data_IF_792876999218
#
_entry.id   IF_792876999218
#
_cell.length_a   1.000
_cell.length_b   1.000
_cell.length_c   1.000
_cell.angle_alpha   90.00
_cell.angle_beta   90.00
_cell.angle_gamma   90.00
#
_symmetry.space_group_name_H-M   'P 1'
#
loop_
_entity.id
_entity.type
_entity.pdbx_description
1 polymer ?
#
# COMPACT_ATOMS: atom_id res chain seq x y z
N UNK A 1 29.96 -15.10 6.15
CA UNK A 1 28.81 -14.53 4.80
C UNK A 1 29.32 -12.88 5.20
N UNK A 2 29.54 -11.98 4.27
CA UNK A 2 29.11 -10.87 4.70
C UNK A 2 27.84 -10.49 5.04
N UNK A 3 27.11 -9.03 5.42
CA UNK A 3 26.49 -8.80 6.00
C UNK A 3 25.63 -8.14 4.72
N UNK A 4 24.29 -8.99 4.63
CA UNK A 4 23.34 -8.20 2.87
C UNK A 4 23.34 -6.94 3.43
N UNK A 5 23.28 -5.62 2.32
CA UNK A 5 22.94 -4.56 2.56
C UNK A 5 22.08 -4.28 1.23
N UNK A 6 20.98 -3.92 2.31
CA UNK A 6 19.69 -2.79 1.97
C UNK A 6 19.64 -2.02 1.19
N UNK A 7 19.10 -1.63 0.77
CA UNK A 7 18.64 -0.21 0.07
C UNK A 7 17.34 0.40 0.26
N UNK A 8 17.10 1.10 0.93
CA UNK A 8 15.49 1.24 1.76
C UNK A 8 15.50 2.57 0.94
N UNK A 9 14.23 2.47 0.13
CA UNK A 9 13.48 3.97 -0.30
C UNK A 9 12.56 4.14 0.81
N UNK A 10 12.11 5.38 0.75
CA UNK A 10 11.26 5.85 1.83
C UNK A 10 10.82 7.42 1.11
N UNK A 11 10.35 8.11 0.05
CA UNK A 11 9.90 9.25 -0.27
C UNK A 11 9.25 9.97 1.32
N UNK A 12 8.36 9.53 2.05
CA UNK A 12 7.50 9.69 3.27
C UNK A 12 8.16 8.88 4.64
N UNK A 13 8.17 9.58 5.77
CA UNK A 13 8.41 8.96 6.43
C UNK A 13 8.14 7.60 7.10
N UNK A 14 8.37 6.37 6.69
CA UNK A 14 7.75 5.12 6.83
C UNK A 14 8.82 3.72 7.02
N UNK A 15 8.53 2.51 7.87
CA UNK A 15 9.30 1.50 7.36
C UNK A 15 10.15 1.46 8.57
N UNK A 16 10.42 1.79 9.61
CA UNK A 16 10.77 2.31 10.94
C UNK A 16 11.44 0.68 11.25
N UNK A 17 10.27 0.05 11.54
CA UNK A 17 10.35 -1.40 12.09
C UNK A 17 11.27 -2.19 10.97
N UNK A 18 10.68 -1.88 9.82
CA UNK A 18 11.52 -2.89 8.92
C UNK A 18 12.78 -2.61 8.79
N UNK A 19 13.65 -1.72 9.17
CA UNK A 19 14.86 -1.01 8.94
C UNK A 19 15.48 -1.25 10.46
N UNK A 20 14.18 -1.10 11.54
CA UNK A 20 14.88 -2.43 12.88
C UNK A 20 15.31 -3.78 12.76
N UNK A 21 14.26 -4.29 12.20
CA UNK A 21 14.57 -5.62 12.31
C UNK A 21 15.14 -5.88 11.31
N UNK A 22 16.03 -5.51 10.16
CA UNK A 22 16.80 -5.64 9.09
C UNK A 22 18.41 -5.45 9.97
N UNK A 23 18.10 -4.60 10.52
CA UNK A 23 19.80 -4.22 11.65
C UNK A 23 19.28 -5.41 12.30
N UNK A 24 18.69 -5.29 13.21
CA UNK A 24 18.70 -6.81 14.02
C UNK A 24 18.98 -8.31 13.76
N UNK A 25 18.75 -8.85 12.21
CA UNK A 25 19.11 -9.39 12.06
C UNK A 25 20.85 -9.45 11.34
N UNK A 26 21.34 -8.47 11.19
CA UNK A 26 22.70 -8.44 10.98
C UNK A 26 23.04 -8.19 9.52
N UNK A 27 22.17 -7.20 9.28
CA UNK A 27 22.28 -6.70 7.43
C UNK A 27 22.96 -4.71 7.76
N UNK A 28 23.66 -5.13 6.75
CA UNK A 28 23.48 -2.86 6.62
C UNK A 28 22.63 -2.09 6.26
N UNK A 29 21.85 -1.84 6.31
CA UNK A 29 20.97 -0.54 6.46
C UNK A 29 21.33 0.43 5.55
N UNK A 30 20.91 0.83 4.67
CA UNK A 30 20.86 2.24 4.01
C UNK A 30 20.00 3.49 3.24
N UNK A 31 19.41 4.15 3.92
CA UNK A 31 18.62 4.69 3.64
C UNK A 31 18.61 5.87 2.41
N UNK A 32 17.54 5.98 1.89
CA UNK A 32 17.14 7.11 0.65
C UNK A 32 16.20 7.22 1.13
N UNK A 33 16.26 8.89 1.58
CA UNK A 33 14.72 9.53 1.49
C UNK A 33 14.96 11.18 0.81
N UNK A 34 13.64 12.02 0.69
CA UNK A 34 13.41 13.09 0.67
C UNK A 34 14.38 14.35 1.18
N UNK A 35 15.07 14.65 0.80
CA UNK A 35 15.59 16.19 1.31
C UNK A 35 14.65 16.87 1.92
N UNK A 36 13.31 17.12 1.56
CA UNK A 36 12.38 18.03 2.36
C UNK A 36 11.87 17.20 4.08
N UNK A 37 12.74 16.18 4.11
CA UNK A 37 12.45 15.12 5.58
C UNK A 37 13.79 15.47 6.40
N UNK A 38 14.96 15.87 6.24
CA UNK A 38 16.22 16.27 6.45
C UNK A 38 15.77 16.92 7.76
N UNK A 39 15.35 17.77 8.64
CA UNK A 39 15.15 17.88 9.88
C UNK A 39 13.71 17.63 10.58
N UNK A 40 13.15 16.84 9.51
CA UNK A 40 11.48 16.55 10.36
C UNK A 40 11.35 15.46 10.26
N UNK A 41 11.91 14.50 9.73
CA UNK A 41 11.65 13.14 10.46
C UNK A 41 12.13 12.29 11.12
N UNK A 42 12.11 11.41 11.90
CA UNK A 42 12.51 11.20 13.50
C UNK A 42 13.26 9.69 12.87
N UNK A 43 13.80 9.42 11.86
CA UNK A 43 14.34 8.36 11.67
C UNK A 43 14.81 7.26 12.58
N UNK A 44 15.00 6.00 12.50
CA UNK A 44 15.71 5.21 13.42
C UNK A 44 17.30 5.10 13.24
N UNK A 45 17.99 5.93 13.71
CA UNK A 45 19.58 6.24 13.11
C UNK A 45 20.43 5.23 13.94
N UNK A 46 19.92 4.69 15.17
CA UNK A 46 20.66 3.41 15.57
C UNK A 46 20.21 1.82 14.94
N UNK A 47 19.63 2.27 13.88
CA UNK A 47 19.31 1.11 12.61
C UNK A 47 19.50 1.35 11.09
N UNK A 48 20.11 2.49 11.52
CA UNK A 48 20.66 2.79 9.75
C UNK A 48 22.07 3.31 9.28
N UNK A 49 22.76 2.51 8.56
CA UNK A 49 24.31 2.90 8.46
C UNK A 49 24.84 3.87 7.84
N UNK A 50 23.80 4.68 6.79
CA UNK A 50 24.05 5.95 6.43
C UNK A 50 22.58 5.83 5.33
N UNK A 51 22.40 7.51 5.68
CA UNK A 51 21.09 8.41 5.20
C UNK A 51 21.70 9.27 4.02
N UNK A 52 20.91 9.00 2.73
CA UNK A 52 20.99 9.74 1.30
C UNK A 52 19.84 10.56 1.13
N UNK A 53 19.97 11.82 0.99
CA UNK A 53 18.75 12.63 0.87
C UNK A 53 18.68 13.37 -0.74
N UNK A 54 17.66 13.03 -1.56
CA UNK A 54 17.51 13.15 -2.73
C UNK A 54 16.84 14.60 -2.97
N UNK A 55 17.34 15.55 -3.68
CA UNK A 55 15.99 16.37 -3.84
C UNK A 55 14.65 16.25 -4.27
N UNK A 56 13.60 16.90 -3.74
CA UNK A 56 12.36 16.54 -4.32
C UNK A 56 11.83 17.61 -4.28
N UNK A 57 10.51 17.51 -5.41
CA UNK A 57 9.62 18.69 -5.47
C UNK A 57 8.10 17.28 -4.89
N UNK A 58 7.61 17.84 -4.26
CA UNK A 58 6.57 16.93 -3.09
C UNK A 58 7.02 15.62 -3.15
N UNK A 59 7.86 15.52 -2.32
CA UNK A 59 8.28 13.86 -2.23
C UNK A 59 8.49 12.87 -3.60
N UNK A 60 8.59 13.93 -4.92
CA UNK A 60 8.80 12.89 -5.73
C UNK A 60 10.58 13.52 -6.49
N UNK A 61 10.68 12.32 -6.48
CA UNK A 61 12.85 12.30 -7.11
C UNK A 61 12.55 12.20 -8.76
N UNK A 62 13.91 12.89 -8.76
CA UNK A 62 14.10 12.94 -10.46
C UNK A 62 14.56 11.44 -10.51
N UNK A 63 14.01 10.59 -11.53
CA UNK A 63 14.61 9.29 -11.55
C UNK A 63 16.06 8.73 -12.26
N UNK A 64 16.54 9.85 -13.09
CA UNK A 64 17.90 9.60 -13.75
C UNK A 64 18.98 10.62 -12.92
N UNK A 65 18.50 11.11 -11.95
CA UNK A 65 19.75 11.73 -10.95
C UNK A 65 19.78 10.44 -9.83
N UNK A 66 18.60 9.67 -9.34
CA UNK A 66 18.61 9.13 -8.53
C UNK A 66 19.57 7.57 -9.07
N UNK A 67 18.64 7.07 -10.27
CA UNK A 67 20.05 5.93 -10.74
C UNK A 67 21.28 6.16 -10.74
N UNK A 68 21.95 7.53 -11.20
CA UNK A 68 23.07 7.93 -11.69
C UNK A 68 23.19 8.48 -9.65
N UNK A 69 23.08 8.91 -8.67
CA UNK A 69 23.27 8.70 -7.50
C UNK A 69 23.58 7.33 -6.64
N UNK A 70 22.82 6.68 -7.24
CA UNK A 70 22.91 4.93 -6.65
C UNK A 70 23.95 4.35 -7.42
N UNK A 71 24.11 4.36 -8.49
CA UNK A 71 25.41 4.08 -9.58
C UNK A 71 26.57 4.31 -8.52
N UNK A 72 26.89 5.68 -8.53
CA UNK A 72 28.11 6.05 -8.12
C UNK A 72 27.92 5.26 -6.39
N UNK A 73 27.11 5.13 -5.47
CA UNK A 73 27.27 4.56 -4.49
C UNK A 73 27.65 2.62 -4.98
N UNK A 74 26.78 2.46 -5.72
CA UNK A 74 27.20 1.10 -5.76
C UNK A 74 28.95 0.35 -6.49
N UNK A 75 29.49 2.02 -6.66
CA UNK A 75 30.85 2.11 -7.23
C UNK A 75 31.88 1.45 -5.76
N UNK A 76 31.34 1.28 -4.26
CA UNK A 76 32.24 1.14 -3.52
C UNK A 76 30.93 0.42 -2.49
N UNK A 77 30.07 0.20 -2.48
CA UNK A 77 28.84 -0.39 -1.49
C UNK A 77 28.64 -1.59 -3.00
N UNK A 78 28.50 -2.64 -2.09
CA UNK A 78 27.67 -4.03 -2.18
C UNK A 78 26.16 -3.54 -1.83
N UNK A 79 25.56 -3.99 -3.03
CA UNK A 79 23.54 -3.30 -2.57
C UNK A 79 23.11 -4.92 -3.02
N UNK A 80 22.92 -5.59 -1.82
CA UNK A 80 22.14 -7.22 -2.28
C UNK A 80 20.75 -6.54 -2.03
N UNK A 81 20.14 -5.96 -1.69
CA UNK A 81 18.05 -5.64 -1.71
C UNK A 81 18.35 -4.41 -2.00
N UNK A 82 17.21 -3.83 -2.67
CA UNK A 82 16.27 -2.66 -2.96
C UNK A 82 15.21 -2.73 -2.36
N UNK A 83 14.53 -2.32 -1.56
CA UNK A 83 12.70 -1.98 -0.92
C UNK A 83 12.61 -0.60 -0.62
N UNK A 84 11.49 -0.49 -1.47
CA UNK A 84 10.44 0.36 -1.27
C UNK A 84 9.33 0.51 -0.31
N UNK A 85 9.83 1.31 0.85
CA UNK A 85 8.96 1.30 2.03
C UNK A 85 7.90 2.05 1.83
N UNK A 86 7.29 2.39 1.02
CA UNK A 86 5.76 3.33 0.18
C UNK A 86 5.33 2.99 -0.88
N UNK A 87 4.40 3.26 -1.15
CA UNK A 87 3.91 3.38 -2.56
C UNK A 87 4.54 3.91 -4.05
N UNK A 88 4.75 5.19 -3.25
CA UNK A 88 5.32 6.04 -4.45
C UNK A 88 6.83 5.65 -4.37
N UNK A 89 7.01 4.47 -4.04
CA UNK A 89 8.85 4.29 -4.49
C UNK A 89 8.79 3.49 -5.09
N UNK A 90 8.01 2.45 -5.20
CA UNK A 90 8.04 1.28 -5.69
C UNK A 90 8.64 1.03 -7.37
N UNK A 91 8.04 2.16 -8.01
CA UNK A 91 8.71 2.56 -9.41
C UNK A 91 10.13 2.58 -9.49
N UNK A 92 10.51 3.57 -8.36
CA UNK A 92 12.25 3.89 -8.55
C UNK A 92 12.45 2.83 -7.79
N UNK A 93 12.46 1.61 -7.09
CA UNK A 93 12.90 0.55 -6.48
C UNK A 93 13.20 -0.26 -7.39
N UNK A 94 12.11 -0.37 -8.50
CA UNK A 94 11.79 -1.55 -9.83
C UNK A 94 13.08 -1.06 -10.74
N UNK A 95 13.13 0.54 -10.61
CA UNK A 95 14.41 1.17 -11.59
C UNK A 95 15.77 0.53 -11.28
N UNK A 96 15.73 0.80 -9.85
CA UNK A 96 17.06 0.54 -9.27
C UNK A 96 17.84 -0.92 -9.58
N UNK A 97 17.07 -1.79 -9.18
CA UNK A 97 16.85 -3.30 -9.13
C UNK A 97 17.03 -3.52 -10.95
N UNK A 98 16.49 -3.30 -12.00
CA UNK A 98 16.74 -3.36 -13.20
C UNK A 98 18.22 -3.26 -13.78
N UNK A 99 18.50 -1.72 -13.57
CA UNK A 99 19.55 -1.18 -13.29
C UNK A 99 20.86 -1.87 -12.97
N UNK A 100 20.93 -1.82 -11.83
CA UNK A 100 22.16 -2.53 -10.84
C UNK A 100 22.08 -4.35 -10.77
N UNK A 101 20.77 -5.15 -11.51
CA UNK A 101 21.06 -6.19 -11.80
C UNK A 101 20.59 -7.17 -10.39
N UNK A 102 19.94 -6.37 -9.36
CA UNK A 102 19.79 -6.60 -7.84
C UNK A 102 18.09 -7.77 -8.24
N UNK A 103 17.91 -8.52 -7.63
CA UNK A 103 17.10 -9.52 -7.73
C UNK A 103 15.51 -9.05 -6.94
N UNK A 104 14.45 -8.71 -7.43
CA UNK A 104 13.07 -8.64 -7.11
C UNK A 104 12.69 -7.85 -8.16
N UNK A 105 11.34 -7.45 -7.82
CA UNK A 105 10.32 -6.80 -8.71
C UNK A 105 10.57 -5.89 -9.87
N UNK A 106 11.02 -5.99 -10.87
CA UNK A 106 11.07 -5.51 -12.27
C UNK A 106 9.96 -4.25 -12.47
N UNK A 107 10.26 -2.88 -13.15
CA UNK A 107 9.43 -2.42 -13.85
C UNK A 107 7.83 -3.24 -14.06
N UNK A 108 7.79 -3.76 -15.00
CA UNK A 108 6.43 -4.73 -15.41
C UNK A 108 5.77 -5.43 -14.50
N UNK A 109 5.97 -5.91 -13.47
CA UNK A 109 5.44 -6.44 -12.47
C UNK A 109 5.17 -5.37 -11.39
N UNK A 110 5.70 -4.37 -10.69
CA UNK A 110 5.77 -3.20 -10.03
C UNK A 110 4.47 -2.52 -10.55
N UNK A 111 4.26 -2.59 -11.84
CA UNK A 111 2.95 -1.69 -12.76
C UNK A 111 1.86 -2.55 -11.87
N UNK A 112 1.51 -3.72 -11.74
CA UNK A 112 0.51 -4.12 -10.97
C UNK A 112 -0.16 -4.15 -10.01
N UNK A 113 0.84 -3.48 -9.46
CA UNK A 113 0.84 -3.06 -7.91
C UNK A 113 0.84 -1.45 -7.79
N UNK A 114 1.13 -0.77 -8.62
CA UNK A 114 0.68 0.86 -8.55
C UNK A 114 -0.03 1.74 -9.69
N UNK A 115 -0.46 0.89 -10.71
CA UNK A 115 -1.13 1.19 -11.57
C UNK A 115 -2.55 0.29 -11.90
N UNK A 116 -3.58 1.12 -11.27
CA UNK A 116 -5.02 1.08 -11.49
C UNK A 116 -5.55 0.71 -12.44
N UNK A 117 -5.17 1.03 -13.70
CA UNK A 117 -5.07 0.16 -15.03
C UNK A 117 -4.96 -0.77 -15.76
N UNK A 118 -3.58 -1.08 -14.83
CA UNK A 118 -2.92 -2.21 -15.14
C UNK A 118 -3.46 -3.18 -14.21
N UNK A 119 -4.30 -2.95 -12.91
CA UNK A 119 -4.22 -3.99 -12.22
C UNK A 119 -5.69 -4.35 -12.60
N UNK A 120 -6.54 -3.51 -13.03
CA UNK A 120 -8.03 -3.57 -13.90
C UNK A 120 -7.54 -4.84 -15.17
N UNK A 121 -6.45 -4.45 -15.96
CA UNK A 121 -6.75 -5.22 -17.14
C UNK A 121 -6.40 -6.28 -16.91
N UNK A 122 -5.09 -6.93 -15.53
CA UNK A 122 -4.41 -7.74 -15.56
C UNK A 122 -5.68 -8.68 -14.77
N UNK A 123 -6.19 -8.26 -13.80
CA UNK A 123 -7.72 -9.04 -13.03
C UNK A 123 -8.38 -9.17 -13.69
N UNK A 124 -9.18 -8.78 -15.34
CA UNK A 124 -9.74 -9.50 -15.68
C UNK A 124 -9.72 -10.49 -16.89
N UNK A 125 -8.48 -11.07 -17.17
CA UNK A 125 -7.32 -11.79 -17.32
C UNK A 125 -7.58 -13.10 -16.57
N UNK A 126 -7.39 -12.37 -15.01
CA UNK A 126 -7.51 -14.10 -14.40
C UNK A 126 -8.55 -14.19 -14.25
N UNK A 127 -10.07 -13.61 -14.62
CA UNK A 127 -10.88 -13.56 -13.99
C UNK A 127 -11.71 -13.38 -12.87
N UNK A 128 -11.09 -12.31 -12.64
CA UNK A 128 -11.58 -11.58 -10.83
C UNK A 128 -12.76 -10.08 -11.62
N UNK A 129 -13.84 -10.44 -10.98
CA UNK A 129 -14.05 -9.10 -10.42
C UNK A 129 -14.06 -7.74 -10.18
N UNK A 130 -14.02 -6.94 -11.58
CA UNK A 130 -13.78 -5.72 -11.39
C UNK A 130 -14.88 -4.74 -11.36
N UNK A 131 -14.76 -3.18 -11.09
CA UNK A 131 -15.80 -2.25 -11.43
C UNK A 131 -15.37 -1.95 -12.95
N UNK A 132 -16.78 -2.36 -13.66
CA UNK A 132 -16.81 -1.80 -15.42
C UNK A 132 -16.12 -0.39 -15.11
N UNK A 133 -15.08 -0.08 -15.76
CA UNK A 133 -13.73 0.90 -16.66
C UNK A 133 -13.66 1.40 -17.23
N UNK A 134 -13.47 2.47 -17.93
CA UNK A 134 -12.68 3.29 -18.97
C UNK A 134 -11.50 3.94 -18.91
N UNK A 135 -10.59 3.70 -19.26
CA UNK A 135 -9.39 4.85 -19.48
C UNK A 135 -9.61 5.96 -20.25
N UNK A 136 -9.41 7.12 -19.46
CA UNK A 136 -9.90 7.99 -20.28
C UNK A 136 -8.62 8.74 -21.19
N UNK A 137 -9.10 8.38 -22.46
CA UNK A 137 -7.98 8.27 -23.47
C UNK A 137 -8.52 8.72 -24.56
N UNK A 138 -9.80 7.70 -25.46
CA UNK A 138 -9.73 7.78 -26.64
C UNK A 138 -11.85 7.96 -26.11
N UNK A 139 -12.29 9.22 -26.59
CA UNK A 139 -13.59 9.99 -26.45
C UNK A 139 -14.41 9.08 -27.04
N UNK A 140 -14.43 8.53 -27.92
CA UNK A 140 -15.76 7.46 -28.71
C UNK A 140 -15.60 6.25 -27.67
N UNK A 141 -14.48 5.61 -27.05
CA UNK A 141 -14.61 4.70 -25.69
C UNK A 141 -15.22 5.07 -23.94
N UNK A 142 -14.96 6.29 -24.20
CA UNK A 142 -15.73 6.77 -23.03
C UNK A 142 -17.18 7.45 -23.68
N UNK A 143 -17.46 7.52 -24.64
CA UNK A 143 -19.00 7.57 -24.69
C UNK A 143 -19.90 6.29 -24.69
N UNK A 144 -19.32 5.50 -25.06
CA UNK A 144 -19.67 4.05 -25.37
C UNK A 144 -19.59 3.62 -23.75
N UNK A 145 -18.77 3.77 -23.05
CA UNK A 145 -19.38 3.49 -21.33
C UNK A 145 -19.93 4.18 -20.97
N UNK A 146 -20.17 5.27 -21.22
CA UNK A 146 -21.36 6.31 -20.43
C UNK A 146 -22.42 5.67 -20.73
N UNK A 147 -22.65 5.63 -21.68
CA UNK A 147 -23.99 4.84 -22.35
C UNK A 147 -24.38 3.55 -22.37
N UNK A 148 -23.35 2.73 -21.58
CA UNK A 148 -23.72 1.41 -21.17
C UNK A 148 -23.94 1.59 -19.83
N UNK A 149 -23.10 2.29 -18.48
CA UNK A 149 -22.44 2.17 -17.77
C UNK A 149 -23.09 3.20 -16.86
N UNK A 150 -24.40 3.63 -16.46
CA UNK A 150 -25.15 3.98 -15.40
C UNK A 150 -24.45 5.19 -14.33
N UNK A 151 -24.47 5.76 -14.48
CA UNK A 151 -24.05 6.99 -13.28
C UNK A 151 -24.65 6.66 -11.98
N UNK A 152 -23.84 6.58 -10.81
CA UNK A 152 -22.83 7.50 -10.34
C UNK A 152 -21.45 6.52 -11.11
N UNK A 153 -20.23 7.72 -10.97
CA UNK A 153 -18.95 6.89 -11.69
C UNK A 153 -18.10 7.29 -10.41
N UNK A 154 -16.89 6.76 -10.73
CA UNK A 154 -15.89 6.87 -10.19
C UNK A 154 -14.66 7.66 -10.66
N UNK A 155 -14.34 8.92 -10.99
CA UNK A 155 -12.75 9.28 -11.50
C UNK A 155 -11.64 8.85 -10.62
N UNK A 156 -10.87 8.60 -11.16
CA UNK A 156 -9.60 8.32 -9.93
C UNK A 156 -8.25 7.91 -10.87
N UNK A 157 -7.25 8.56 -10.31
CA UNK A 157 -5.68 9.05 -10.93
C UNK A 157 -5.37 7.27 -10.48
N UNK A 158 -4.49 6.78 -12.06
CA UNK A 158 -4.04 5.87 -12.04
C UNK A 158 -3.15 5.35 -10.71
N UNK A 159 -2.16 6.31 -10.89
CA UNK A 159 -0.81 5.98 -9.74
C UNK A 159 -1.10 6.46 -8.65
N UNK A 160 -1.89 6.90 -8.07
CA UNK A 160 -1.90 7.60 -6.68
C UNK A 160 -2.48 6.43 -5.67
N UNK A 161 -2.60 6.94 -4.03
CA UNK A 161 -3.10 6.20 -3.67
C UNK A 161 -3.88 7.15 -2.19
N UNK A 162 -4.51 6.61 -1.23
CA UNK A 162 -5.50 7.05 -0.36
C UNK A 162 -6.15 8.04 -0.37
N UNK A 163 -7.32 8.04 -1.48
CA UNK A 163 -8.09 8.59 -2.57
C UNK A 163 -7.96 9.43 -2.74
N UNK A 164 -6.47 9.63 -2.91
CA UNK A 164 -6.01 11.44 -3.29
C UNK A 164 -6.24 11.69 -4.89
N UNK A 165 -7.58 12.17 -5.16
CA UNK A 165 -7.69 13.21 -6.43
C UNK A 165 -8.54 12.48 -6.78
N UNK A 166 -9.45 11.29 -6.52
CA UNK A 166 -10.67 10.41 -6.79
C UNK A 166 -11.54 11.33 -6.56
N UNK A 167 -12.92 11.25 -7.44
CA UNK A 167 -14.11 12.13 -7.57
C UNK A 167 -15.09 11.14 -8.08
N UNK A 168 -16.38 11.48 -7.29
CA UNK A 168 -17.35 10.91 -7.65
C UNK A 168 -17.91 12.04 -8.92
N UNK A 169 -18.88 10.98 -9.80
CA UNK A 169 -19.62 11.74 -10.73
C UNK A 169 -20.70 11.22 -11.01
N UNK A 170 -21.55 12.56 -10.65
CA UNK A 170 -23.49 11.77 -10.51
C UNK A 170 -24.08 12.06 -12.30
N UNK A 171 -23.22 12.41 -13.22
CA UNK A 171 -24.16 12.67 -14.26
C UNK A 171 -22.60 12.99 -15.64
N UNK A 172 -23.41 12.86 -16.74
CA UNK A 172 -22.81 13.05 -18.07
C UNK A 172 -21.95 14.19 -17.79
N UNK A 173 -22.49 14.90 -17.46
CA UNK A 173 -21.96 17.25 -17.37
C UNK A 173 -20.75 16.96 -16.60
N UNK A 174 -21.04 16.32 -15.48
CA UNK A 174 -20.06 15.76 -14.44
C UNK A 174 -18.39 14.99 -14.88
N UNK A 175 -18.63 14.60 -15.70
CA UNK A 175 -17.66 13.66 -16.43
C UNK A 175 -16.79 14.46 -17.80
N UNK A 176 -17.99 15.25 -17.96
CA UNK A 176 -17.16 16.33 -19.42
C UNK A 176 -16.80 17.16 -18.64
N UNK A 177 -17.32 18.19 -17.65
CA UNK A 177 -16.49 18.69 -16.78
C UNK A 177 -14.75 18.57 -16.30
N UNK A 178 -15.23 17.42 -15.51
CA UNK A 178 -13.84 16.61 -15.23
C UNK A 178 -12.63 16.61 -16.27
N UNK A 179 -13.16 15.70 -17.49
CA UNK A 179 -12.36 15.47 -18.74
C UNK A 179 -11.56 16.47 -19.41
N UNK A 180 -12.48 17.86 -19.37
CA UNK A 180 -12.19 19.33 -19.88
C UNK A 180 -10.89 19.67 -18.83
N UNK A 181 -11.47 19.66 -17.09
CA UNK A 181 -10.50 20.26 -16.37
C UNK A 181 -8.90 19.35 -16.62
N UNK A 182 -8.71 17.90 -16.72
CA UNK A 182 -7.87 16.86 -16.55
C UNK A 182 -7.14 17.95 -18.17
N UNK A 183 -7.58 18.48 -19.46
CA UNK A 183 -7.16 18.01 -20.41
C UNK A 183 -6.34 17.02 -20.88
N UNK A 184 -4.45 17.34 -21.09
CA UNK A 184 -3.80 16.30 -21.66
C UNK A 184 -3.16 15.57 -20.41
N UNK A 185 -3.67 15.89 -19.21
CA UNK A 185 -3.85 14.63 -17.71
C UNK A 185 -4.52 13.55 -17.73
N UNK A 186 -5.44 13.72 -18.22
CA UNK A 186 -6.65 12.80 -18.86
C UNK A 186 -6.29 11.28 -18.71
N UNK A 187 -5.05 11.14 -19.60
CA UNK A 187 -4.10 9.92 -19.72
C UNK A 187 -3.94 9.25 -18.50
N UNK A 188 -3.77 9.81 -17.74
CA UNK A 188 -3.33 9.40 -16.16
C UNK A 188 -4.69 8.72 -14.95
N UNK A 189 -6.15 8.90 -16.34
CA UNK A 189 -6.91 8.40 -14.82
C UNK A 189 -7.83 7.31 -15.82
N UNK A 190 -8.41 7.21 -15.00
CA UNK A 190 -9.80 6.42 -15.33
C UNK A 190 -10.81 6.41 -15.10
N UNK A 191 -11.60 6.05 -15.45
CA UNK A 191 -13.42 5.86 -14.70
C UNK A 191 -14.08 4.81 -14.34
N UNK A 192 -14.63 4.52 -13.56
CA UNK A 192 -15.20 2.85 -12.97
C UNK A 192 -16.32 3.60 -12.67
N UNK A 193 -17.16 2.30 -12.36
CA UNK A 193 -19.09 2.14 -12.01
C UNK A 193 -18.77 2.59 -10.48
N UNK A 194 -19.53 3.26 -9.96
CA UNK A 194 -19.02 3.09 -8.58
C UNK A 194 -20.01 1.85 -7.86
N UNK A 195 -19.41 1.73 -7.28
CA UNK A 195 -19.92 0.34 -6.16
C UNK A 195 -20.14 0.39 -4.94
N UNK A 196 -21.98 0.31 -4.87
CA UNK A 196 -22.08 0.44 -3.23
C UNK A 196 -21.75 -0.97 -2.57
N UNK A 197 -21.24 -0.70 -1.26
CA UNK A 197 -20.88 -1.58 -0.54
C UNK A 197 -19.86 -1.49 0.49
N UNK A 198 -19.17 -2.77 1.44
CA UNK A 198 -18.45 -2.45 2.23
C UNK A 198 -17.06 -2.55 1.72
N UNK A 199 -16.14 -2.14 2.00
CA UNK A 199 -14.83 -1.96 1.33
C UNK A 199 -13.86 -2.92 2.91
N UNK A 200 -12.97 -4.05 2.22
CA UNK A 200 -12.36 -4.66 2.75
C UNK A 200 -10.74 -4.49 2.43
N UNK A 201 -9.98 -5.15 3.24
CA UNK A 201 -9.01 -5.39 3.09
C UNK A 201 -8.13 -6.73 3.39
N UNK A 202 -7.29 -7.50 3.35
CA UNK A 202 -6.50 -8.55 3.33
C UNK A 202 -4.79 -7.70 3.50
N UNK A 203 -4.64 -8.30 4.40
CA UNK A 203 -2.76 -8.21 4.68
C UNK A 203 -2.35 -9.34 4.74
N UNK A 204 -1.01 -9.74 3.87
CA UNK A 204 -0.67 -10.53 3.42
C UNK A 204 0.90 -10.99 3.86
N UNK A 205 1.76 -12.10 4.40
CA UNK A 205 3.12 -12.02 4.09
C UNK A 205 3.17 -13.05 2.66
N UNK A 206 3.88 -12.80 1.89
CA UNK A 206 3.83 -13.77 0.57
C UNK A 206 5.80 -14.21 0.80
N UNK A 207 6.12 -15.39 0.35
CA UNK A 207 7.41 -16.00 0.33
C UNK A 207 7.44 -17.24 -0.56
N UNK A 208 7.96 -16.89 -1.43
CA UNK A 208 8.05 -17.93 -3.05
C UNK A 208 6.48 -18.14 -3.63
N UNK A 209 5.50 -17.02 -3.70
CA UNK A 209 4.55 -17.00 -4.81
C UNK A 209 3.56 -17.89 -3.40
N UNK A 210 3.85 -17.86 -2.24
CA UNK A 210 2.97 -18.85 -1.44
C UNK A 210 2.38 -18.02 -0.06
N UNK A 211 1.67 -17.67 -0.23
CA UNK A 211 1.13 -16.85 1.16
C UNK A 211 0.99 -17.85 2.49
N UNK A 212 1.98 -16.95 3.25
CA UNK A 212 2.45 -17.84 4.47
C UNK A 212 1.01 -17.77 5.74
N UNK A 213 1.03 -16.10 5.62
CA UNK A 213 0.01 -15.49 6.33
C UNK A 213 -0.96 -14.37 5.38
N UNK A 214 -2.38 -14.30 5.97
CA UNK A 214 -2.94 -13.75 5.56
C UNK A 214 -4.43 -13.54 6.56
N UNK A 215 -4.34 -12.04 6.76
CA UNK A 215 -5.81 -11.54 7.85
C UNK A 215 -6.83 -10.86 7.04
N UNK A 216 -7.81 -10.87 6.80
CA UNK A 216 -9.13 -10.23 6.39
C UNK A 216 -9.91 -9.10 7.58
N UNK A 217 -10.05 -8.18 7.28
CA UNK A 217 -10.39 -7.16 7.83
C UNK A 217 -11.46 -6.01 7.01
N UNK A 218 -12.31 -5.44 7.42
CA UNK A 218 -13.38 -4.58 7.18
C UNK A 218 -13.24 -3.30 7.69
N UNK A 219 -13.43 -1.87 6.62
CA UNK A 219 -13.71 -0.70 7.01
C UNK A 219 -15.15 -0.38 7.85
N UNK A 220 -14.63 0.41 8.69
CA UNK A 220 -16.10 1.12 9.93
C UNK A 220 -16.91 1.78 8.56
N UNK A 221 -16.44 2.31 7.49
CA UNK A 221 -16.91 3.36 6.73
C UNK A 221 -15.79 3.70 5.20
N UNK A 222 -16.43 3.43 4.10
CA UNK A 222 -15.31 3.59 3.11
C UNK A 222 -14.40 4.63 3.66
N UNK A 223 -13.22 4.26 2.88
CA UNK A 223 -12.11 5.29 2.96
C UNK A 223 -12.58 6.58 1.75
N UNK A 224 -13.01 6.48 1.01
CA UNK A 224 -13.35 7.39 0.47
C UNK A 224 -14.26 8.64 0.94
N UNK A 225 -15.35 7.94 1.29
CA UNK A 225 -16.30 8.99 1.82
C UNK A 225 -15.54 9.69 3.82
N UNK A 226 -14.60 8.48 4.47
CA UNK A 226 -13.91 9.21 5.17
C UNK A 226 -13.15 10.51 4.39
N UNK A 227 -12.45 10.75 3.49
CA UNK A 227 -11.66 11.41 2.93
C UNK A 227 -12.14 12.29 2.38
N UNK A 228 -13.33 12.50 2.12
CA UNK A 228 -14.43 13.52 1.40
C UNK A 228 -15.39 14.26 2.28
N UNK A 229 -15.79 13.43 3.33
CA UNK A 229 -17.00 13.88 4.10
C UNK A 229 -16.28 14.05 5.38
N UNK A 230 -14.87 13.79 5.67
CA UNK A 230 -14.55 13.65 7.09
C UNK A 230 -15.11 12.38 7.90
N UNK A 231 -14.70 12.11 9.34
CA UNK A 231 -15.27 11.45 10.04
C UNK A 231 -14.24 10.53 10.90
N UNK A 232 -14.41 9.45 11.13
CA UNK A 232 -13.42 8.55 12.08
C UNK A 232 -12.59 7.75 11.07
N UNK A 233 -11.81 7.16 10.86
CA UNK A 233 -11.46 5.68 9.72
C UNK A 233 -11.44 4.71 11.19
N UNK A 234 -11.84 3.82 10.85
CA UNK A 234 -12.13 2.71 11.22
C UNK A 234 -11.97 1.26 10.72
N UNK A 235 -11.22 0.33 11.00
CA UNK A 235 -10.75 -1.33 10.57
C UNK A 235 -10.80 -1.73 11.55
N UNK A 236 -11.51 -2.85 11.57
CA UNK A 236 -11.44 -4.51 12.42
C UNK A 236 -11.19 -5.43 11.67
N UNK A 237 -10.49 -6.79 12.56
CA UNK A 237 -10.66 -8.11 11.51
C UNK A 237 -11.73 -8.54 11.44
N UNK A 238 -12.12 -9.25 10.37
CA UNK A 238 -13.17 -10.30 10.21
C UNK A 238 -13.06 -11.58 11.31
N UNK A 239 -14.02 -11.95 11.50
CA UNK A 239 -14.13 -13.19 12.39
C UNK A 239 -13.25 -14.43 11.22
N UNK A 240 -12.19 -15.23 11.75
CA UNK A 240 -12.08 -16.51 11.19
C UNK A 240 -12.59 -17.81 10.72
N UNK A 241 -13.06 -17.84 9.45
CA UNK A 241 -13.71 -18.96 9.36
C UNK A 241 -15.06 -18.57 8.93
N UNK A 242 -15.36 -16.99 9.13
CA UNK A 242 -16.70 -16.73 8.44
C UNK A 242 -16.38 -16.74 6.77
N UNK A 243 -17.73 -16.83 6.47
CA UNK A 243 -18.18 -17.27 4.99
C UNK A 243 -17.44 -15.70 4.31
N UNK A 244 -17.37 -14.80 4.71
CA UNK A 244 -16.77 -13.51 4.36
C UNK A 244 -15.10 -13.17 4.18
N UNK A 245 -14.66 -13.37 5.67
CA UNK A 245 -13.15 -14.00 5.23
C UNK A 245 -13.00 -14.90 4.61
N UNK A 246 -13.49 -15.88 4.30
CA UNK A 246 -12.78 -17.20 3.80
C UNK A 246 -12.83 -16.48 2.34
N UNK A 247 -13.89 -15.79 1.32
CA UNK A 247 -14.05 -15.72 0.44
C UNK A 247 -13.21 -14.28 -0.14
N UNK A 248 -12.90 -13.13 1.11
CA UNK A 248 -11.47 -11.88 1.14
C UNK A 248 -10.49 -12.99 0.81
N UNK A 249 -9.72 -13.99 1.29
CA UNK A 249 -9.07 -14.83 1.69
C UNK A 249 -8.51 -15.41 0.40
N UNK A 250 -9.84 -15.86 -0.61
CA UNK A 250 -9.80 -16.39 -1.93
C UNK A 250 -9.46 -15.59 -2.70
N UNK A 251 -10.35 -14.60 -2.60
CA UNK A 251 -9.77 -13.68 -3.50
C UNK A 251 -8.49 -12.77 -3.59
N UNK A 252 -8.11 -12.63 -2.53
CA UNK A 252 -6.81 -12.23 -2.32
C UNK A 252 -5.44 -13.51 -2.97
N UNK A 253 -5.86 -14.46 -2.80
CA UNK A 253 -4.93 -15.61 -3.29
C UNK A 253 -5.02 -15.40 -5.28
N UNK A 254 -6.36 -15.22 -5.38
CA UNK A 254 -6.19 -15.40 -7.01
C UNK A 254 -5.73 -14.06 -7.21
N UNK A 255 -6.12 -12.53 -6.43
CA UNK A 255 -5.21 -11.25 -6.38
C UNK A 255 -3.33 -11.43 -6.95
N UNK A 256 -3.08 -12.20 -5.97
CA UNK A 256 -1.59 -12.19 -5.63
C UNK A 256 -0.86 -13.06 -6.93
N UNK A 257 -1.38 -14.17 -6.68
CA UNK A 257 -1.01 -15.28 -8.37
C UNK A 257 -1.27 -14.20 -9.56
N UNK A 258 -2.17 -13.68 -9.81
CA UNK A 258 -2.40 -12.82 -11.18
C UNK A 258 -1.15 -11.61 -10.91
N UNK A 259 -1.37 -11.02 -10.17
CA UNK A 259 -0.50 -9.84 -10.26
C UNK A 259 1.31 -10.08 -9.82
N UNK A 260 1.60 -11.52 -9.61
CA UNK A 260 3.26 -11.81 -9.63
C UNK A 260 3.80 -11.33 -8.56
N UNK A 261 3.25 -11.43 -7.38
CA UNK A 261 4.05 -11.08 -5.89
C UNK A 261 4.81 -12.02 -5.56
N UNK A 262 6.30 -12.34 -5.98
CA UNK A 262 6.91 -13.58 -5.67
C UNK A 262 7.28 -13.58 -3.91
N UNK A 263 7.72 -12.28 -3.26
CA UNK A 263 7.63 -12.13 -1.83
C UNK A 263 7.87 -10.83 -1.20
N UNK A 264 7.63 -10.72 -0.43
CA UNK A 264 7.22 -9.51 0.67
C UNK A 264 5.90 -9.70 0.95
N UNK A 265 5.04 -8.39 1.56
CA UNK A 265 3.64 -8.54 2.00
C UNK A 265 2.86 -7.31 0.99
N UNK A 266 1.39 -7.58 1.29
CA UNK A 266 0.86 -6.92 0.28
C UNK A 266 -0.73 -6.68 1.44
N UNK A 267 -0.89 -5.51 1.10
CA UNK A 267 -2.42 -4.77 1.15
C UNK A 267 -3.22 -4.85 0.08
N UNK A 268 -4.30 -5.41 -0.29
CA UNK A 268 -4.58 -5.85 -0.85
C UNK A 268 -6.81 -5.42 -0.94
N UNK A 269 -7.11 -4.44 -1.37
CA UNK A 269 -8.58 -4.38 -1.28
C UNK A 269 -9.41 -4.53 -1.89
N UNK A 270 -10.67 -4.78 -1.59
CA UNK A 270 -12.06 -5.32 -2.28
C UNK A 270 -13.00 -4.48 -1.74
N UNK A 271 -14.22 -4.74 -3.02
CA UNK A 271 -15.59 -4.27 -2.39
C UNK A 271 -16.46 -4.98 -2.36
N UNK A 272 -17.31 -5.36 -1.35
CA UNK A 272 -18.25 -5.96 -1.10
C UNK A 272 -19.65 -6.00 -1.48
N UNK A 273 -19.98 -5.78 -2.71
CA UNK A 273 -21.46 -5.01 -3.72
C UNK A 273 -21.99 -5.25 -2.62
N UNK A 274 -23.48 -4.81 -2.74
CA UNK A 274 -24.84 -4.91 -2.19
C UNK A 274 -25.60 -5.89 -3.02
N UNK A 275 -24.78 -6.00 -4.58
CA UNK A 275 -25.45 -7.30 -5.34
C UNK A 275 -24.55 -8.64 -4.89
N UNK A 276 -23.96 -9.01 -3.59
CA UNK A 276 -22.85 -10.13 -3.25
C UNK A 276 -22.03 -10.26 -3.99
N UNK A 277 -21.45 -9.31 -5.18
CA UNK A 277 -20.26 -9.72 -5.85
C UNK A 277 -19.13 -9.32 -4.85
N UNK A 278 -17.98 -10.07 -5.04
CA UNK A 278 -16.04 -9.46 -4.64
C UNK A 278 -15.82 -8.34 -5.39
N UNK A 279 -15.81 -7.27 -5.62
CA UNK A 279 -15.07 -7.13 -6.65
C UNK A 279 -13.73 -6.36 -6.43
N UNK A 280 -12.37 -6.42 -6.90
CA UNK A 280 -11.09 -6.25 -6.59
C UNK A 280 -11.16 -4.85 -6.95
N UNK A 281 -10.89 -4.00 -6.32
CA UNK A 281 -10.37 -2.80 -6.14
C UNK A 281 -8.94 -2.35 -5.77
N UNK A 282 -7.65 -2.63 -5.12
CA UNK A 282 -6.70 -2.30 -5.69
C UNK A 282 -5.69 -3.48 -5.04
N UNK A 283 -4.18 -3.58 -5.09
CA UNK A 283 -3.27 -4.33 -3.89
C UNK A 283 -2.37 -3.33 -4.13
N UNK A 284 -1.43 -3.45 -3.52
CA UNK A 284 0.26 -3.08 -2.85
C UNK A 284 1.07 -3.55 -2.61
N UNK A 285 2.46 -3.82 -2.99
CA UNK A 285 3.54 -4.47 -2.56
C UNK A 285 3.99 -4.03 -1.51
N UNK A 286 3.56 -3.49 -0.47
CA UNK A 286 3.70 -3.14 0.97
C UNK A 286 2.67 -3.16 2.16
N UNK A 287 3.87 -3.27 2.98
CA UNK A 287 2.39 -2.89 3.90
C UNK A 287 1.51 -1.88 4.31
N UNK A 288 -0.16 -2.19 4.52
CA UNK A 288 -1.22 -1.44 4.71
C UNK A 288 -0.84 -0.15 5.66
N UNK A 289 -1.34 1.58 5.07
CA UNK A 289 -1.39 2.37 5.73
C UNK A 289 -1.93 2.81 6.62
N UNK A 290 -2.00 4.19 7.14
CA UNK A 290 -3.02 4.14 8.58
C UNK A 290 -2.84 3.33 9.76
N UNK A 291 -1.93 2.50 9.99
CA UNK A 291 -1.74 1.44 11.39
C UNK A 291 -2.16 0.50 11.25
N UNK A 292 -2.52 -0.25 10.04
CA UNK A 292 -2.81 -1.53 9.86
C UNK A 292 -1.68 -2.78 10.37
N UNK A 293 -0.73 -2.32 10.18
CA UNK A 293 0.54 -3.34 10.64
C UNK A 293 0.17 -3.45 12.06
N UNK A 294 0.12 -2.20 12.74
CA UNK A 294 0.03 -2.19 14.47
C UNK A 294 -1.40 -3.04 14.68
N UNK A 295 -2.51 -2.49 14.10
CA UNK A 295 -4.04 -3.66 13.74
C UNK A 295 -3.66 -5.16 13.99
N UNK A 296 -2.79 -5.42 13.01
CA UNK A 296 -2.29 -6.80 12.44
C UNK A 296 -1.51 -7.33 13.57
N UNK A 297 -0.77 -6.58 13.91
CA UNK A 297 0.32 -6.95 15.34
C UNK A 297 -0.33 -7.19 16.37
N UNK A 298 -0.99 -6.63 17.14
CA UNK A 298 -2.11 -6.39 18.06
C UNK A 298 -2.94 -8.01 18.02
N UNK A 299 -3.81 -7.90 16.78
CA UNK A 299 -4.16 -9.35 16.74
C UNK A 299 -3.68 -10.27 16.78
N UNK A 300 -2.63 -10.43 16.29
CA UNK A 300 -1.66 -11.83 15.43
C UNK A 300 -0.53 -11.72 15.95
N UNK A 301 0.34 -10.89 16.82
CA UNK A 301 1.64 -10.87 17.27
C UNK A 301 2.62 -10.88 15.92
N UNK A 302 1.82 -10.43 14.79
CA UNK A 302 2.78 -10.77 13.51
C UNK A 302 2.80 -9.21 13.20
N UNK A 303 4.19 -8.71 13.22
CA UNK A 303 4.90 -7.52 12.76
C UNK A 303 4.65 -7.34 11.22
N UNK A 304 4.06 -7.35 10.58
CA UNK A 304 4.02 -6.87 9.30
C UNK A 304 5.55 -5.98 8.68
N UNK A 305 6.01 -5.35 9.07
CA UNK A 305 7.55 -4.62 8.52
C UNK A 305 8.65 -5.52 8.73
N UNK A 306 8.82 -5.90 10.13
CA UNK A 306 9.82 -6.93 10.79
C UNK A 306 9.68 -8.21 9.96
N UNK A 307 8.39 -8.95 9.89
CA UNK A 307 8.23 -10.13 8.96
C UNK A 307 8.49 -9.92 7.36
N UNK A 308 8.20 -8.75 7.11
CA UNK A 308 8.73 -8.14 5.71
C UNK A 308 10.57 -8.42 5.62
N UNK A 309 11.20 -7.45 6.33
CA UNK A 309 12.45 -7.83 6.62
C UNK A 309 13.12 -9.00 6.25
N UNK A 310 12.29 -10.11 6.95
CA UNK A 310 12.99 -11.62 7.28
C UNK A 310 12.80 -12.25 6.05
N UNK A 311 11.65 -11.68 5.58
CA UNK A 311 11.22 -12.24 3.79
C UNK A 311 12.54 -12.03 2.98
N UNK A 312 12.77 -10.63 3.49
CA UNK A 312 13.90 -9.87 2.08
C UNK A 312 14.77 -10.61 2.43
N UNK A 313 14.91 -11.13 3.37
CA UNK A 313 16.78 -11.80 4.17
C UNK A 313 16.73 -13.39 3.54
N UNK A 314 16.07 -13.84 3.66
CA UNK A 314 15.76 -15.35 3.20
C UNK A 314 16.27 -15.22 2.15
N UNK A 315 15.22 -14.35 0.87
CA UNK A 315 15.60 -13.84 -0.11
C UNK A 315 15.36 -15.23 -1.14
N UNK A 316 14.56 -16.35 -0.95
CA UNK A 316 14.42 -17.08 -2.01
C UNK A 316 15.16 -18.01 -1.67
N UNK A 317 16.33 -18.49 -1.00
CA UNK A 317 17.57 -18.56 -0.56
C UNK A 317 17.48 -19.64 0.71
N UNK A 318 17.51 -19.38 1.58
CA UNK A 318 16.70 -19.75 2.85
C UNK A 318 15.34 -19.96 3.48
N UNK A 319 15.03 -20.74 3.92
CA UNK A 319 13.57 -21.31 4.53
C UNK A 319 13.15 -20.01 5.14
N UNK A 320 11.63 -19.28 4.97
CA UNK A 320 11.23 -18.36 5.42
C UNK A 320 9.86 -19.37 6.28
N UNK A 321 9.59 -19.06 7.56
CA UNK A 321 8.00 -19.10 7.92
C UNK A 321 7.96 -18.38 9.15
N UNK A 322 6.72 -17.85 9.03
CA UNK A 322 6.25 -16.69 9.81
C UNK A 322 6.37 -17.23 11.58
N UNK A 323 6.26 -16.56 12.64
CA UNK A 323 5.55 -17.47 13.66
C UNK A 323 4.38 -17.64 14.20
N UNK A 324 3.73 -18.91 14.55
CA UNK A 324 2.23 -19.26 14.70
C UNK A 324 1.86 -17.89 15.02
N UNK A 325 0.78 -16.99 14.28
CA UNK A 325 -0.49 -16.16 14.76
C UNK A 325 -1.42 -16.42 16.09
N UNK A 326 -1.15 -15.40 16.77
CA UNK A 326 -2.26 -15.28 17.66
C UNK A 326 -3.71 -15.57 17.42
N UNK A 327 -4.68 -15.68 17.81
CA UNK A 327 -6.36 -15.81 17.32
C UNK A 327 -6.66 -14.49 17.89
N UNK A 328 -6.74 -13.93 18.07
CA UNK A 328 -7.13 -12.05 19.01
C UNK A 328 -7.78 -11.70 18.01
N UNK A 329 -8.67 -10.80 17.88
CA UNK A 329 -9.25 -9.67 17.56
C UNK A 329 -8.89 -8.54 18.06
N UNK A 330 -8.97 -7.28 16.89
CA UNK A 330 -8.51 -6.09 17.57
C UNK A 330 -9.39 -5.26 16.06
N UNK A 331 -9.40 -3.79 16.61
CA UNK A 331 -10.30 -2.79 16.09
C UNK A 331 -9.16 -1.38 16.32
N UNK A 332 -9.08 -0.74 14.70
CA UNK A 332 -8.16 0.56 14.94
C UNK A 332 -8.91 1.51 14.61
N UNK A 333 -8.82 2.57 15.29
CA UNK A 333 -9.96 4.06 15.36
C UNK A 333 -8.52 4.89 15.17
N UNK A 334 -8.71 6.32 14.25
CA UNK A 334 -8.22 6.96 13.49
C UNK A 334 -9.15 8.21 13.50
N UNK A 335 -8.60 9.38 14.29
CA UNK A 335 -9.66 10.96 13.93
C UNK A 335 -8.92 11.91 14.44
N UNK A 336 -9.20 12.98 13.10
CA UNK A 336 -8.71 13.86 13.50
C UNK A 336 -8.77 14.83 14.70
N UNK A 337 -8.27 15.80 15.45
CA UNK A 337 -8.37 16.47 16.32
C UNK A 337 -7.96 17.25 16.29
N UNK A 338 -8.71 18.72 17.14
CA UNK A 338 -8.73 20.33 17.21
C UNK A 338 -7.25 20.46 18.47
N UNK A 339 -6.78 19.91 18.98
CA UNK A 339 -5.74 19.85 19.84
C UNK A 339 -4.69 19.04 18.97
N UNK A 340 -3.26 20.11 19.39
CA UNK A 340 -1.75 19.41 18.57
C UNK A 340 -1.45 18.30 19.13
N UNK A 341 -1.54 18.24 20.50
CA UNK A 341 -0.95 17.02 21.48
C UNK A 341 -2.71 16.72 22.17
N UNK A 342 -3.51 15.98 21.81
CA UNK A 342 -4.80 15.42 22.20
C UNK A 342 -4.31 14.63 23.46
N UNK A 343 -5.05 15.11 24.69
CA UNK A 343 -5.19 13.94 25.58
C UNK A 343 -5.89 12.95 25.58
N UNK A 344 -5.25 11.58 25.89
CA UNK A 344 -6.33 10.13 25.79
C UNK A 344 -6.10 9.79 27.33
N UNK A 345 -5.83 10.13 28.30
CA UNK A 345 -5.56 9.30 29.39
C UNK A 345 -6.98 9.13 30.58
N UNK A 346 -7.79 9.60 29.66
CA UNK A 346 -9.57 9.13 30.24
C UNK A 346 -9.86 8.10 29.60
N UNK A 347 -9.18 7.75 28.43
CA UNK A 347 -9.27 6.54 27.53
C UNK A 347 -8.78 5.40 28.33
N UNK A 348 -9.09 4.51 29.31
CA UNK A 348 -7.92 3.46 30.44
C UNK A 348 -8.41 2.16 30.51
N UNK A 349 -9.18 2.41 30.01
CA UNK A 349 -10.05 0.41 29.48
C UNK A 349 -8.68 -0.41 29.06
N UNK A 350 -8.65 -1.51 29.76
CA UNK A 350 -7.52 -2.37 29.85
C UNK A 350 -7.12 -2.98 28.28
N UNK A 351 -8.08 -2.88 27.65
CA UNK A 351 -8.35 -4.10 25.83
C UNK A 351 -8.08 -2.73 25.02
N UNK A 352 -7.49 -1.45 25.08
CA UNK A 352 -6.50 -0.47 24.44
C UNK A 352 -5.26 -0.35 24.64
N UNK A 353 -4.65 -1.78 23.41
CA UNK A 353 -3.85 -1.96 23.68
C UNK A 353 -2.24 -1.17 22.69
N UNK A 354 -2.99 0.06 22.19
CA UNK A 354 -2.51 0.94 21.29
C UNK A 354 -2.34 1.70 21.39
N UNK A 355 -1.71 3.16 21.48
CA UNK A 355 -2.14 4.76 21.12
C UNK A 355 -1.47 5.65 20.17
N UNK A 356 -1.92 6.21 19.01
CA UNK A 356 -1.03 6.98 18.57
C UNK A 356 -0.63 7.92 19.48
N UNK A 357 0.24 8.88 19.02
CA UNK A 357 1.08 9.73 18.90
C UNK A 357 1.49 10.81 18.14
N UNK A 358 0.74 11.49 17.34
CA UNK A 358 0.87 12.42 16.21
C UNK A 358 0.01 13.52 16.32
N UNK A 359 0.43 14.61 16.17
CA UNK A 359 0.09 15.94 16.31
C UNK A 359 -1.21 15.65 15.71
N UNK A 360 -2.53 16.61 16.11
CA UNK A 360 -3.84 16.64 15.78
C UNK A 360 -4.24 15.27 15.66
N UNK A 361 -3.77 13.98 16.25
CA UNK A 361 -4.42 12.59 15.53
C UNK A 361 -5.02 12.28 16.95
N UNK A 362 -6.10 11.40 17.14
CA UNK A 362 -6.25 10.29 17.69
C UNK A 362 -6.61 9.15 17.42
N UNK A 363 -5.50 8.26 17.29
CA UNK A 363 -5.65 6.61 17.34
C UNK A 363 -5.57 5.95 18.56
N UNK A 364 -6.35 5.51 18.48
CA UNK A 364 -6.21 3.73 19.67
C UNK A 364 -6.43 2.02 18.66
N UNK A 365 -6.27 1.34 18.69
CA UNK A 365 -6.29 -0.09 19.03
C UNK A 365 -6.50 -0.42 19.86
N UNK A 366 -7.99 -1.42 19.85
CA UNK A 366 -8.50 -2.21 20.88
C UNK A 366 -8.79 -3.57 20.80
#
# INVERSE_FOLDING_TARGET
>A
MDPLTFLCLASYEKGHEFMREAKRQGARVFLITSLSLQHKAQWPRESIDDIFYMPDQDKSWNRNDTLLAISHLARTEAIDRVVALDDFDLEMAAALREHLRIPGMGETTTRYFRDKLAMRMQAIEAGLHVPEFVHLLNDEKVREFAGRVPPPWVLKPRGMAGAIGIQVLDSLDDLRAADHALGDRRSFFLVERYIAGDVCHVDSIVYENRILFAVASQYGCPPLDVSHRGGIFTTRLLERGSPDAEALLAGNRRVLAAMGLLRGVSHTEFIRGEDGVLYFLETSARVGGAHIAELVEAATGLNLWGEWAKVEIAGGKLPYAPPPPANDYAALLVSLARQEHPDTSAYDDPEIVWRMQLPHHVGMIV
#
